data_IF_019919609425
#
_entry.id   IF_019919609425
#
_cell.length_a   1.000
_cell.length_b   1.000
_cell.length_c   1.000
_cell.angle_alpha   90.00
_cell.angle_beta   90.00
_cell.angle_gamma   90.00
#
_symmetry.space_group_name_H-M   'P 1'
#
loop_
_entity.id
_entity.type
_entity.pdbx_description
1 polymer ?
#
# COMPACT_ATOMS: atom_id res chain seq x y z
N UNK A 1 -5.44 -20.99 -6.06
CA UNK A 1 -3.90 -19.83 -5.76
C UNK A 1 -5.34 -18.67 -5.12
N UNK A 2 -5.85 -18.27 -5.39
CA UNK A 2 -6.75 -17.11 -4.83
C UNK A 2 -7.90 -17.33 -3.93
N UNK A 3 -8.04 -18.50 -4.19
CA UNK A 3 -9.40 -19.67 -2.94
C UNK A 3 -8.99 -19.74 -1.83
N UNK A 4 -7.35 -20.89 -1.87
CA UNK A 4 -6.68 -20.67 -0.62
C UNK A 4 -6.46 -19.73 -0.10
N UNK A 5 -6.18 -18.20 -0.66
CA UNK A 5 -5.86 -16.93 -0.36
C UNK A 5 -6.95 -16.40 0.50
N UNK A 6 -8.06 -16.70 0.24
CA UNK A 6 -9.34 -16.27 0.37
C UNK A 6 -9.66 -17.44 2.15
N UNK A 7 -9.29 -18.36 1.63
CA UNK A 7 -9.66 -19.24 3.18
C UNK A 7 -8.81 -19.16 4.28
N UNK A 8 -7.47 -18.87 3.99
CA UNK A 8 -6.39 -18.43 5.04
C UNK A 8 -7.17 -17.09 5.61
N UNK A 9 -7.28 -16.04 4.67
CA UNK A 9 -7.55 -14.73 5.55
C UNK A 9 -8.84 -15.61 6.51
N UNK A 10 -10.33 -15.79 5.77
CA UNK A 10 -11.50 -16.19 6.51
C UNK A 10 -11.02 -17.14 7.25
N UNK A 11 -10.37 -18.50 7.46
CA UNK A 11 -10.01 -18.81 8.75
C UNK A 11 -8.92 -18.03 9.91
N UNK A 12 -8.78 -16.74 9.88
CA UNK A 12 -7.62 -16.51 10.69
C UNK A 12 -6.02 -16.93 10.33
N UNK A 13 -5.56 -17.19 8.91
CA UNK A 13 -4.41 -18.27 8.91
C UNK A 13 -3.63 -16.98 8.03
N UNK A 14 -3.85 -15.90 7.88
CA UNK A 14 -3.19 -15.09 6.86
C UNK A 14 -1.70 -14.86 7.22
N UNK A 15 -1.14 -15.47 8.48
CA UNK A 15 0.13 -15.36 8.33
C UNK A 15 1.07 -16.48 7.00
N UNK A 16 0.00 -17.39 6.50
CA UNK A 16 0.46 -18.34 5.70
C UNK A 16 0.50 -17.47 3.96
N UNK A 17 0.06 -16.15 3.90
CA UNK A 17 -0.45 -15.42 2.48
C UNK A 17 1.02 -15.46 1.79
N UNK A 18 1.93 -15.31 2.59
CA UNK A 18 3.15 -15.19 1.71
C UNK A 18 3.94 -16.67 1.34
N UNK A 19 3.29 -17.26 1.76
CA UNK A 19 3.56 -19.19 1.20
C UNK A 19 3.14 -19.09 -0.26
N UNK A 20 2.10 -18.35 -0.39
CA UNK A 20 1.69 -18.21 -1.97
C UNK A 20 2.33 -17.89 -2.90
N UNK A 21 3.82 -16.68 -2.43
CA UNK A 21 4.60 -16.04 -3.33
C UNK A 21 6.47 -16.66 -3.40
N UNK A 22 6.32 -17.53 -4.24
CA UNK A 22 7.55 -18.20 -4.74
C UNK A 22 8.83 -16.46 -5.00
N UNK A 23 9.73 -16.21 -4.02
CA UNK A 23 10.49 -15.23 -4.78
C UNK A 23 11.54 -16.10 -4.65
N UNK A 24 12.81 -15.96 -5.58
CA UNK A 24 13.84 -16.98 -6.34
C UNK A 24 15.19 -15.88 -5.29
N UNK A 25 16.07 -16.74 -4.62
CA UNK A 25 17.18 -16.35 -4.27
C UNK A 25 18.31 -17.07 -4.82
N UNK A 26 19.61 -16.46 -4.81
CA UNK A 26 20.90 -16.35 -5.28
C UNK A 26 21.07 -17.42 -3.81
N UNK A 27 22.31 -18.22 -5.02
CA UNK A 27 23.11 -19.05 -4.05
C UNK A 27 24.30 -17.92 -3.79
N UNK A 28 24.06 -17.22 -2.55
CA UNK A 28 24.95 -16.65 -1.96
C UNK A 28 24.33 -16.59 -0.45
N UNK A 29 25.93 -16.53 0.35
CA UNK A 29 25.86 -16.57 2.13
C UNK A 29 26.56 -15.45 2.28
N UNK A 30 26.04 -14.15 3.30
CA UNK A 30 26.66 -13.43 3.45
C UNK A 30 27.72 -13.56 4.68
N UNK A 31 28.72 -12.21 4.85
CA UNK A 31 29.51 -12.77 5.96
C UNK A 31 29.45 -12.84 7.45
N UNK A 32 28.22 -12.81 7.44
CA UNK A 32 27.81 -13.60 8.93
C UNK A 32 26.86 -14.99 8.92
N UNK A 33 26.96 -15.68 7.71
CA UNK A 33 26.56 -17.03 7.38
C UNK A 33 25.18 -17.02 7.06
N UNK A 34 24.53 -16.09 6.90
CA UNK A 34 23.35 -16.09 6.59
C UNK A 34 23.25 -16.09 4.88
N UNK A 35 22.45 -16.87 4.42
CA UNK A 35 21.98 -17.24 2.96
C UNK A 35 20.66 -15.91 2.82
N UNK A 36 21.19 -15.27 1.52
CA UNK A 36 19.65 -14.51 0.58
C UNK A 36 18.73 -15.41 1.07
N UNK A 37 18.20 -16.72 0.68
CA UNK A 37 17.09 -17.57 0.71
C UNK A 37 16.96 -17.59 2.70
N UNK A 38 17.67 -17.66 3.74
CA UNK A 38 16.69 -17.27 5.20
C UNK A 38 16.36 -15.84 4.96
N UNK A 39 17.37 -14.81 4.66
CA UNK A 39 16.88 -13.62 4.62
C UNK A 39 15.75 -13.68 4.09
N UNK A 40 15.15 -14.01 2.86
CA UNK A 40 13.98 -13.57 2.12
C UNK A 40 12.65 -14.55 3.36
N UNK A 41 13.32 -15.42 3.70
CA UNK A 41 12.54 -16.56 4.67
C UNK A 41 12.04 -15.60 5.62
N UNK A 42 13.12 -14.94 6.09
CA UNK A 42 12.35 -14.22 7.39
C UNK A 42 11.66 -12.96 6.99
N UNK A 43 11.84 -12.02 6.47
CA UNK A 43 11.10 -11.01 5.77
C UNK A 43 9.65 -11.62 5.18
N UNK A 44 9.92 -12.97 4.57
CA UNK A 44 8.03 -13.44 4.58
C UNK A 44 7.46 -13.86 6.09
N UNK A 45 8.24 -14.23 6.48
CA UNK A 45 7.76 -15.01 8.15
C UNK A 45 6.98 -13.55 8.56
N UNK A 46 8.02 -12.42 8.49
CA UNK A 46 7.38 -10.90 9.30
C UNK A 46 6.36 -10.61 8.73
N UNK A 47 6.43 -10.58 7.46
CA UNK A 47 5.58 -10.26 6.84
C UNK A 47 3.86 -10.98 6.96
N UNK A 48 4.22 -12.40 7.42
CA UNK A 48 2.98 -13.05 7.59
C UNK A 48 2.25 -12.88 8.91
N UNK A 49 3.24 -12.63 9.88
CA UNK A 49 3.20 -11.60 10.73
C UNK A 49 2.08 -10.45 10.90
N UNK A 50 2.18 -9.64 10.11
CA UNK A 50 1.81 -8.55 9.70
C UNK A 50 0.35 -8.62 9.28
N UNK A 51 0.29 -9.90 8.22
CA UNK A 51 -1.07 -9.93 7.65
C UNK A 51 -1.93 -10.98 8.99
N UNK A 52 -1.43 -11.75 9.55
CA UNK A 52 -2.02 -12.00 10.46
C UNK A 52 -2.41 -11.17 11.46
N UNK A 53 -1.85 -10.20 11.56
CA UNK A 53 -2.42 -8.77 12.76
C UNK A 53 -3.15 -7.96 12.06
N UNK A 54 -3.18 -7.92 10.99
CA UNK A 54 -4.06 -7.04 9.87
C UNK A 54 -5.46 -7.72 9.89
N UNK A 55 -5.72 -8.80 9.92
CA UNK A 55 -6.99 -9.74 9.99
C UNK A 55 -7.44 -9.68 10.99
N UNK A 56 -6.52 -9.77 12.44
CA UNK A 56 -7.36 -9.64 13.75
C UNK A 56 -7.76 -8.45 14.23
N UNK A 57 -7.29 -7.50 13.43
CA UNK A 57 -7.85 -6.10 13.59
C UNK A 57 -8.89 -5.58 12.99
N UNK A 58 -8.83 -5.91 12.06
CA UNK A 58 -10.17 -6.15 10.76
C UNK A 58 -11.27 -6.64 11.74
N UNK A 59 -11.03 -8.14 12.38
CA UNK A 59 -12.26 -8.85 12.96
C UNK A 59 -12.73 -7.95 14.44
N UNK A 60 -11.75 -7.04 15.00
CA UNK A 60 -12.43 -6.37 15.95
C UNK A 60 -13.00 -5.64 15.08
N UNK A 61 -13.00 -4.51 14.18
CA UNK A 61 -13.83 -3.85 14.16
C UNK A 61 -15.11 -3.85 13.63
N UNK A 62 -14.69 -5.37 12.61
CA UNK A 62 -16.31 -5.72 12.48
C UNK A 62 -16.92 -5.78 13.43
N UNK A 63 -16.25 -6.22 14.52
CA UNK A 63 -17.30 -6.98 16.00
C UNK A 63 -17.85 -5.81 16.52
N UNK A 64 -17.21 -4.82 16.40
CA UNK A 64 -17.25 -3.61 17.38
C UNK A 64 -18.31 -2.69 16.52
N UNK A 65 -17.98 -2.46 15.35
CA UNK A 65 -18.30 -1.50 14.36
C UNK A 65 -19.36 -1.95 12.97
N UNK A 66 -19.99 -2.87 13.33
CA UNK A 66 -20.14 -3.66 11.97
C UNK A 66 -21.45 -3.01 10.69
N UNK A 67 -22.01 -2.13 11.42
CA UNK A 67 -22.51 -1.16 10.53
C UNK A 67 -22.02 -0.09 9.79
N UNK A 68 -20.54 0.20 10.67
CA UNK A 68 -19.91 1.46 10.22
C UNK A 68 -19.48 0.69 8.96
N UNK A 69 -18.69 -0.57 9.70
CA UNK A 69 -17.91 -1.36 8.46
C UNK A 69 -18.32 -1.56 7.14
N UNK A 70 -20.21 -2.31 6.95
CA UNK A 70 -20.82 -2.60 6.12
C UNK A 70 -21.17 -1.43 5.39
N UNK A 71 -21.35 0.03 5.95
CA UNK A 71 -21.71 1.25 4.95
C UNK A 71 -20.16 1.68 4.43
N UNK A 72 -19.02 1.59 4.86
CA UNK A 72 -17.80 2.08 4.33
C UNK A 72 -17.13 1.01 3.15
N UNK A 73 -17.52 -0.58 3.17
CA UNK A 73 -17.04 -1.39 2.39
C UNK A 73 -18.14 -1.44 0.86
N UNK A 74 -19.22 -1.42 1.50
CA UNK A 74 -20.06 -0.93 0.28
C UNK A 74 -19.86 0.29 -0.54
N UNK A 75 -19.56 1.28 0.27
CA UNK A 75 -19.06 2.80 -0.11
C UNK A 75 -18.22 2.97 -1.13
N UNK A 76 -17.36 1.86 -0.82
CA UNK A 76 -15.71 1.70 -1.48
C UNK A 76 -15.87 0.99 -2.40
N UNK A 77 -16.42 -0.40 -1.94
CA UNK A 77 -16.85 -1.22 -3.86
C UNK A 77 -17.70 -0.57 -4.53
N UNK A 78 -18.96 -0.03 -4.30
CA UNK A 78 -20.09 0.67 -5.31
C UNK A 78 -18.75 1.86 -6.23
N UNK A 79 -18.04 2.55 -5.75
CA UNK A 79 -17.37 2.96 -6.38
C UNK A 79 -16.56 2.89 -7.56
N UNK A 80 -16.48 1.44 -7.90
CA UNK A 80 -15.71 0.82 -8.80
C UNK A 80 -14.10 1.15 -9.03
N UNK A 81 -13.71 1.68 -9.96
CA UNK A 81 -12.53 2.34 -10.55
C UNK A 81 -12.14 3.61 -10.03
N UNK A 82 -13.45 4.25 -9.36
CA UNK A 82 -13.40 5.78 -9.08
C UNK A 82 -13.19 5.74 -7.76
N UNK A 83 -12.98 4.61 -6.92
CA UNK A 83 -12.67 4.55 -5.63
C UNK A 83 -10.47 5.26 -5.39
N UNK A 84 -10.40 5.88 -4.47
CA UNK A 84 -9.38 6.42 -4.13
C UNK A 84 -8.31 5.51 -3.85
N UNK A 85 -7.26 5.55 -3.55
CA UNK A 85 -6.26 5.04 -2.83
C UNK A 85 -6.75 4.53 -1.49
N UNK A 86 -6.76 5.22 -0.51
CA UNK A 86 -7.19 5.48 0.96
C UNK A 86 -8.33 5.10 1.07
N UNK A 87 -9.84 4.86 -0.01
CA UNK A 87 -10.60 4.28 0.01
C UNK A 87 -10.61 2.37 -0.19
N UNK A 88 -9.62 2.00 -0.81
CA UNK A 88 -9.36 0.59 -1.49
C UNK A 88 -8.41 0.42 0.00
N UNK A 89 -7.54 0.95 0.66
CA UNK A 89 -7.09 0.78 1.81
C UNK A 89 -7.69 0.43 3.11
N UNK A 90 -8.87 1.76 3.30
CA UNK A 90 -9.52 0.99 4.17
C UNK A 90 -10.77 0.09 3.90
N UNK A 91 -11.03 -0.14 3.00
CA UNK A 91 -11.94 -1.72 2.20
C UNK A 91 -11.29 -2.68 2.63
N UNK A 92 -9.57 -2.96 2.09
CA UNK A 92 -8.66 -3.89 2.04
C UNK A 92 -8.74 -4.56 4.04
N UNK A 93 -8.70 -3.51 4.87
CA UNK A 93 -8.03 -3.49 6.09
C UNK A 93 -9.60 -3.68 6.82
N UNK A 94 -10.48 -3.10 6.75
CA UNK A 94 -12.21 -3.24 7.39
C UNK A 94 -12.49 -4.98 6.75
N UNK A 95 -12.22 -5.42 5.28
CA UNK A 95 -12.81 -6.61 5.29
C UNK A 95 -11.95 -7.48 4.23
N UNK A 96 -10.58 -7.54 4.21
CA UNK A 96 -9.55 -8.28 3.62
C UNK A 96 -9.99 -9.34 2.47
N UNK A 97 -11.27 -10.35 3.43
CA UNK A 97 -11.67 -11.81 2.39
C UNK A 97 -12.61 -11.13 1.55
N UNK A 98 -13.32 -9.77 1.61
CA UNK A 98 -14.47 -9.37 0.43
C UNK A 98 -13.82 -8.52 -0.42
N UNK A 99 -12.70 -7.67 0.14
CA UNK A 99 -11.75 -7.69 -0.59
C UNK A 99 -10.91 -8.01 -1.69
N UNK A 100 -10.21 -9.45 -1.29
CA UNK A 100 -9.85 -10.75 -2.59
C UNK A 100 -10.90 -10.97 -3.44
N UNK A 101 -11.78 -10.87 -2.70
CA UNK A 101 -12.92 -11.69 -3.47
C UNK A 101 -13.19 -10.08 -4.53
N UNK A 102 -13.48 -9.39 -4.23
CA UNK A 102 -13.51 -8.07 -5.47
C UNK A 102 -12.35 -8.33 -6.40
N UNK A 103 -11.57 -8.89 -6.31
CA UNK A 103 -10.09 -8.25 -6.70
C UNK A 103 -10.05 -9.77 -7.49
N UNK A 104 -10.76 -11.54 -7.78
CA UNK A 104 -10.84 -12.17 -8.52
C UNK A 104 -11.25 -11.68 -9.66
N UNK A 105 -12.16 -10.67 -10.11
CA UNK A 105 -12.89 -10.79 -11.07
C UNK A 105 -11.78 -9.66 -12.49
N UNK A 106 -10.92 -9.36 -11.24
CA UNK A 106 -9.69 -8.76 -12.53
C UNK A 106 -8.49 -9.34 -12.66
N UNK A 107 -8.24 -10.31 -11.53
CA UNK A 107 -7.35 -11.23 -11.79
C UNK A 107 -7.22 -12.35 -13.18
N UNK A 108 -6.99 -12.39 -13.88
CA UNK A 108 -6.94 -14.01 -15.25
C UNK A 108 -5.60 -13.93 -15.56
N UNK A 109 -5.83 -16.05 -16.09
CA UNK A 109 -4.38 -16.52 -16.14
C UNK A 109 -4.32 -16.74 -17.15
N UNK A 110 -3.25 -16.84 -18.15
CA UNK A 110 -3.06 -17.34 -19.49
C UNK A 110 -1.96 -18.53 -19.28
N UNK A 111 -2.69 -19.91 -19.40
CA UNK A 111 -1.62 -21.16 -20.05
C UNK A 111 -0.64 -20.89 -20.75
N UNK A 112 0.91 -21.08 -20.04
CA UNK A 112 1.95 -20.80 -21.22
C UNK A 112 2.62 -22.29 -20.95
N UNK A 113 2.00 -23.22 -20.56
CA UNK A 113 2.43 -24.61 -20.70
C UNK A 113 3.85 -24.93 -19.16
N UNK A 114 3.80 -26.00 -19.31
CA UNK A 114 5.27 -26.62 -18.72
C UNK A 114 4.85 -26.49 -16.99
N UNK A 115 3.24 -26.53 -16.66
CA UNK A 115 2.89 -25.55 -14.92
C UNK A 115 3.64 -24.61 -15.43
N UNK A 116 3.32 -23.74 -15.70
CA UNK A 116 3.86 -22.22 -15.67
C UNK A 116 2.49 -21.89 -16.22
N UNK A 117 1.91 -20.31 -15.51
CA UNK A 117 1.12 -19.20 -16.48
C UNK A 117 1.36 -17.98 -16.37
N UNK A 118 0.76 -16.92 -17.04
CA UNK A 118 1.17 -15.58 -16.66
C UNK A 118 0.22 -15.57 -16.26
N UNK A 119 0.10 -14.00 -15.30
CA UNK A 119 -0.77 -13.52 -14.80
C UNK A 119 -1.18 -12.19 -15.22
N UNK A 120 -2.50 -11.79 -15.20
CA UNK A 120 -2.78 -10.66 -15.97
C UNK A 120 -3.89 -10.04 -15.02
N UNK A 121 -3.75 -8.79 -14.51
CA UNK A 121 -4.72 -7.49 -13.67
C UNK A 121 -5.41 -6.62 -14.56
N UNK A 122 -6.83 -7.05 -14.67
CA UNK A 122 -8.07 -6.11 -15.55
C UNK A 122 -7.39 -6.37 -17.18
N UNK A 123 -7.48 -7.42 -17.63
CA UNK A 123 -7.01 -7.62 -19.00
C UNK A 123 -5.30 -7.22 -19.16
N UNK A 124 -4.83 -6.63 -18.11
CA UNK A 124 -2.99 -6.36 -18.67
C UNK A 124 -2.32 -6.76 -17.94
N UNK A 125 -1.04 -7.53 -18.70
CA UNK A 125 0.07 -8.13 -17.81
C UNK A 125 0.41 -7.62 -16.89
N UNK A 126 0.98 -8.16 -15.89
CA UNK A 126 1.65 -7.45 -14.71
C UNK A 126 2.97 -7.49 -14.43
N UNK A 127 3.76 -6.78 -14.61
CA UNK A 127 5.72 -6.41 -14.57
C UNK A 127 5.79 -7.05 -16.04
N UNK A 128 4.97 -5.91 -17.17
CA UNK A 128 5.57 -6.46 -18.76
C UNK A 128 5.35 -7.87 -18.96
N UNK A 129 4.18 -8.81 -18.33
CA UNK A 129 4.11 -10.16 -18.48
C UNK A 129 5.36 -11.22 -17.57
N UNK A 130 6.22 -10.63 -16.59
CA UNK A 130 6.98 -11.06 -16.03
C UNK A 130 6.46 -12.04 -14.66
N UNK A 131 5.60 -11.35 -14.21
CA UNK A 131 4.29 -12.28 -13.09
C UNK A 131 3.88 -13.32 -13.40
N UNK A 132 4.39 -14.19 -13.11
CA UNK A 132 4.26 -15.68 -13.70
C UNK A 132 3.47 -16.29 -12.43
N UNK A 133 2.13 -17.48 -12.55
CA UNK A 133 2.42 -18.42 -11.76
C UNK A 133 3.05 -19.82 -12.16
N UNK A 134 3.43 -20.77 -10.81
CA UNK A 134 4.52 -21.99 -11.44
C UNK A 134 3.49 -22.38 -10.11
N UNK A 135 3.20 -24.21 -10.79
CA UNK A 135 2.40 -24.96 -10.14
C UNK A 135 4.07 -25.87 -9.28
N UNK A 136 3.49 -26.10 -8.56
CA UNK A 136 4.17 -26.97 -7.43
C UNK A 136 3.22 -28.01 -6.47
N UNK A 137 4.48 -28.83 -5.61
CA UNK A 137 3.82 -29.97 -5.49
C UNK A 137 2.51 -29.98 -4.08
N UNK A 138 2.50 -28.31 -4.12
CA UNK A 138 1.66 -27.73 -2.41
C UNK A 138 0.68 -26.55 -3.30
N UNK A 139 0.37 -27.08 -4.62
CA UNK A 139 -0.49 -25.77 -5.33
C UNK A 139 0.20 -24.94 -6.56
N UNK A 140 -0.43 -23.84 -6.83
CA UNK A 140 0.37 -22.98 -7.64
C UNK A 140 1.00 -21.75 -6.79
N UNK A 141 1.53 -21.17 -6.88
CA UNK A 141 2.38 -19.45 -6.02
C UNK A 141 2.03 -18.77 -7.24
N UNK A 142 2.86 -17.57 -7.05
CA UNK A 142 3.03 -16.35 -7.83
C UNK A 142 4.52 -16.68 -7.51
N UNK A 143 5.07 -16.67 -8.96
CA UNK A 143 6.73 -16.34 -8.87
C UNK A 143 6.90 -14.63 -8.99
N UNK A 144 7.87 -14.07 -8.02
CA UNK A 144 7.85 -13.02 -8.32
C UNK A 144 9.27 -12.68 -9.08
N UNK A 145 9.22 -11.52 -9.91
CA UNK A 145 10.12 -11.53 -10.89
C UNK A 145 11.31 -10.42 -10.35
N UNK A 146 12.49 -11.48 -9.38
CA UNK A 146 13.81 -10.81 -8.86
C UNK A 146 14.45 -9.98 -9.89
N UNK A 147 14.57 -11.10 -10.98
CA UNK A 147 15.57 -10.47 -12.02
C UNK A 147 15.48 -8.88 -12.59
N UNK A 148 13.82 -8.81 -12.93
CA UNK A 148 13.61 -7.80 -13.35
C UNK A 148 13.99 -6.64 -12.42
N UNK A 149 12.84 -6.87 -10.92
CA UNK A 149 12.91 -5.61 -9.93
C UNK A 149 14.33 -5.66 -9.65
N UNK A 150 15.03 -6.36 -9.04
CA UNK A 150 16.76 -6.09 -8.83
C UNK A 150 17.22 -5.13 -10.24
N UNK A 151 16.83 -5.14 -10.93
CA UNK A 151 17.46 -3.79 -12.14
C UNK A 151 16.96 -2.58 -11.58
N UNK A 152 15.98 -2.37 -10.68
CA UNK A 152 15.92 -1.47 -10.37
C UNK A 152 16.56 -1.44 -9.05
N UNK A 153 17.30 -0.13 -8.00
CA UNK A 153 18.11 -0.29 -7.09
C UNK A 153 17.54 -0.30 -5.89
N UNK A 154 16.22 -0.62 -5.75
CA UNK A 154 15.69 -1.02 -5.22
C UNK A 154 15.38 -2.52 -4.09
N UNK A 155 15.81 -3.65 -4.75
CA UNK A 155 15.93 -4.54 -4.51
C UNK A 155 17.28 -4.95 -3.84
N UNK A 156 16.95 -5.53 -2.05
CA UNK A 156 18.21 -5.41 -1.41
C UNK A 156 18.98 -6.51 -2.03
N UNK A 157 20.47 -5.80 -2.15
CA UNK A 157 21.25 -7.01 -2.39
C UNK A 157 22.74 -7.53 -1.62
N UNK A 158 22.27 -6.83 -0.46
CA UNK A 158 23.36 -7.16 1.16
C UNK A 158 22.70 -7.85 1.77
N UNK A 159 23.10 -8.30 2.98
CA UNK A 159 22.48 -8.79 4.50
C UNK A 159 22.11 -7.31 5.15
N UNK A 160 23.35 -6.01 5.22
CA UNK A 160 22.38 -5.04 5.78
C UNK A 160 21.29 -4.32 5.33
N UNK A 161 20.39 -4.25 4.06
CA UNK A 161 19.91 -4.01 3.58
C UNK A 161 18.83 -5.49 3.61
N UNK A 162 18.89 -6.60 3.57
CA UNK A 162 17.89 -6.98 3.87
C UNK A 162 16.93 -7.13 5.23
N UNK A 163 18.63 -6.69 6.28
CA UNK A 163 18.03 -6.19 7.91
C UNK A 163 17.35 -4.75 8.06
N UNK A 164 17.39 -3.76 7.13
CA UNK A 164 16.84 -2.86 6.92
C UNK A 164 15.40 -3.00 6.77
N UNK A 165 15.02 -3.82 5.48
CA UNK A 165 13.88 -4.31 5.38
C UNK A 165 12.81 -5.17 6.76
N UNK A 166 13.53 -6.29 6.86
CA UNK A 166 12.88 -6.27 8.25
C UNK A 166 12.88 -5.40 9.43
N UNK A 167 13.56 -4.35 10.03
CA UNK A 167 13.46 -3.62 10.96
C UNK A 167 12.15 -2.26 10.39
N UNK A 168 12.10 -2.19 9.51
CA UNK A 168 10.60 -1.39 8.51
C UNK A 168 9.59 -2.03 8.90
N UNK A 169 9.61 -3.29 8.92
CA UNK A 169 8.19 -4.24 8.83
C UNK A 169 8.20 -4.48 10.00
N UNK A 170 9.12 -4.24 11.26
CA UNK A 170 9.24 -4.27 12.54
C UNK A 170 8.28 -3.41 13.30
N UNK A 171 8.63 -2.27 12.52
CA UNK A 171 8.55 -0.62 13.06
C UNK A 171 6.62 -0.60 12.54
N UNK A 172 6.43 -1.15 11.26
CA UNK A 172 4.94 -1.69 10.99
C UNK A 172 3.97 -2.73 12.14
N UNK A 173 4.59 -3.91 12.45
CA UNK A 173 4.03 -4.36 13.18
C UNK A 173 3.88 -3.72 14.22
N UNK A 174 4.97 -3.24 15.18
CA UNK A 174 4.57 -2.42 16.33
C UNK A 174 3.35 -1.26 16.39
N UNK A 175 3.57 -0.44 15.33
CA UNK A 175 2.17 0.25 15.13
C UNK A 175 1.01 -0.12 15.40
N UNK A 176 0.76 -1.68 14.55
CA UNK A 176 -0.36 -2.39 14.90
C UNK A 176 -0.29 -3.14 15.92
N UNK A 177 0.46 -3.63 16.43
CA UNK A 177 0.24 -3.80 17.90
C UNK A 177 -0.53 -2.75 19.11
N UNK A 178 0.36 -1.40 19.03
CA UNK A 178 -0.62 -0.33 19.12
C UNK A 178 -2.04 -0.32 19.11
N UNK A 179 -2.20 -0.12 17.62
CA UNK A 179 -3.36 0.31 17.45
C UNK A 179 -4.44 -1.25 17.57
N UNK A 180 -4.09 -2.28 17.39
CA UNK A 180 -4.98 -3.06 18.01
C UNK A 180 -5.27 -2.89 19.90
N UNK A 181 -4.05 -2.77 20.47
CA UNK A 181 -4.31 -2.42 21.99
C UNK A 181 -5.35 -0.85 21.97
N UNK A 182 -5.55 -0.41 21.57
CA UNK A 182 -6.11 1.03 21.12
C UNK A 182 -7.58 0.83 20.78
N UNK A 183 -7.48 -0.33 19.92
CA UNK A 183 -8.92 -0.71 19.92
C UNK A 183 -9.50 -1.45 20.65
N UNK A 184 -9.10 -2.47 20.97
CA UNK A 184 -9.09 -3.34 22.55
C UNK A 184 -9.63 -2.39 23.93
N UNK A 185 -8.83 -1.62 24.14
CA UNK A 185 -8.63 -1.12 25.94
C UNK A 185 -10.06 0.14 25.33
N UNK A 186 -10.91 0.59 24.20
CA UNK A 186 -11.61 1.58 23.36
C UNK A 186 -11.56 2.76 23.50
N UNK A 187 -10.10 3.04 23.40
CA UNK A 187 -9.20 4.55 23.72
C UNK A 187 -10.12 4.98 21.59
N UNK A 188 -10.26 4.13 21.04
CA UNK A 188 -10.92 4.33 19.21
C UNK A 188 -12.39 3.87 19.30
N UNK A 189 -13.16 5.54 19.70
CA UNK A 189 -15.00 5.48 19.75
C UNK A 189 -15.32 5.19 19.03
N UNK A 190 -15.15 5.40 17.49
CA UNK A 190 -15.73 4.72 16.26
C UNK A 190 -15.00 4.89 15.22
N UNK A 191 -15.65 4.03 13.93
CA UNK A 191 -14.61 4.24 12.65
C UNK A 191 -14.21 5.04 11.78
N UNK A 192 -14.21 6.36 12.13
CA UNK A 192 -13.45 7.28 11.82
C UNK A 192 -12.37 7.70 12.33
N UNK A 193 -12.12 7.71 13.71
CA UNK A 193 -10.72 7.29 14.55
C UNK A 193 -10.26 6.52 13.86
N UNK A 194 -10.75 5.24 13.53
CA UNK A 194 -9.61 4.06 13.41
C UNK A 194 -9.23 4.22 11.95
N UNK A 195 -9.99 4.59 11.01
CA UNK A 195 -9.85 5.03 9.54
C UNK A 195 -8.43 5.98 9.37
N UNK A 196 -8.39 7.19 10.17
CA UNK A 196 -7.70 8.12 10.56
C UNK A 196 -6.01 7.91 10.96
N UNK A 197 -6.20 6.80 12.13
CA UNK A 197 -5.27 6.10 12.34
C UNK A 197 -4.75 5.43 11.89
N UNK A 198 -5.12 4.11 10.80
CA UNK A 198 -4.58 3.53 9.91
C UNK A 198 -4.15 4.48 9.03
N UNK A 199 -4.94 5.02 8.44
CA UNK A 199 -4.48 6.46 7.09
C UNK A 199 -2.99 6.55 7.71
N UNK A 200 -2.92 7.67 9.22
CA UNK A 200 -1.64 8.14 9.46
C UNK A 200 -0.75 7.01 9.35
N UNK A 201 -0.76 5.77 9.66
CA UNK A 201 0.18 4.47 9.81
C UNK A 201 0.32 4.18 8.74
N UNK A 202 -0.66 4.32 7.30
CA UNK A 202 -0.58 3.92 5.82
C UNK A 202 0.70 5.19 5.75
N UNK A 203 -0.15 6.42 5.65
CA UNK A 203 0.76 7.47 5.06
C UNK A 203 2.33 7.84 5.91
N UNK A 204 2.71 7.53 6.44
CA UNK A 204 3.87 7.70 7.16
C UNK A 204 4.73 6.11 6.92
N UNK A 205 4.03 5.06 6.60
CA UNK A 205 4.86 3.91 6.18
C UNK A 205 5.10 3.95 4.58
N UNK A 206 6.75 4.14 4.38
CA UNK A 206 7.59 4.06 3.47
C UNK A 206 7.40 2.60 2.69
N UNK A 207 6.89 1.45 3.43
CA UNK A 207 6.76 0.54 3.17
C UNK A 207 5.04 0.25 2.43
N UNK A 208 4.51 1.00 3.16
CA UNK A 208 2.82 0.38 2.96
C UNK A 208 3.02 1.94 1.55
N UNK A 209 3.62 2.89 1.33
CA UNK A 209 3.72 3.94 0.37
C UNK A 209 4.41 2.87 -1.15
N UNK A 210 5.61 2.22 -1.06
CA UNK A 210 6.32 1.46 -1.87
C UNK A 210 4.88 0.41 -2.43
N UNK A 211 4.68 -0.15 -1.84
CA UNK A 211 3.16 -1.63 -1.90
C UNK A 211 2.36 -0.99 -2.57
N UNK A 212 1.90 0.47 -2.22
CA UNK A 212 0.51 1.05 -2.82
C UNK A 212 1.37 2.01 -4.14
N UNK A 213 2.73 2.11 -4.21
CA UNK A 213 2.80 2.66 -5.23
C UNK A 213 3.73 2.12 -6.67
N UNK A 214 3.72 0.36 -6.39
CA UNK A 214 3.76 -0.89 -6.75
C UNK A 214 2.36 -0.87 -7.74
N UNK A 215 1.01 -0.56 -6.98
CA UNK A 215 -0.13 -0.80 -7.14
C UNK A 215 -1.00 0.71 -7.75
N UNK A 216 -0.16 1.35 -8.03
CA UNK A 216 -0.66 2.27 -8.52
C UNK A 216 0.07 3.14 -9.63
N UNK A 217 1.35 2.66 -10.06
CA UNK A 217 1.46 2.62 -11.86
C UNK A 217 0.83 1.93 -12.34
N UNK A 218 -0.31 1.96 -12.58
CA UNK A 218 -1.34 1.72 -13.29
C UNK A 218 -2.29 2.68 -14.55
N UNK A 219 -1.84 4.18 -14.61
CA UNK A 219 -1.86 5.03 -14.87
C UNK A 219 -0.96 6.09 -14.73
N UNK A 220 0.16 5.83 -16.10
CA UNK A 220 0.73 7.30 -16.75
C UNK A 220 2.14 7.02 -17.30
N UNK A 221 2.76 7.58 -18.30
CA UNK A 221 4.08 7.31 -18.61
C UNK A 221 5.40 8.31 -17.81
N UNK A 222 6.33 8.04 -18.06
CA UNK A 222 7.61 8.84 -17.45
C UNK A 222 7.46 10.02 -16.47
N UNK A 223 7.65 10.39 -15.43
CA UNK A 223 8.15 11.69 -15.03
C UNK A 223 8.89 11.51 -13.76
N UNK A 224 9.78 12.46 -13.40
CA UNK A 224 10.76 12.50 -12.32
C UNK A 224 9.75 12.89 -11.10
N UNK A 225 11.14 11.77 -9.80
CA UNK A 225 10.77 11.72 -8.34
C UNK A 225 10.50 13.25 -7.82
N UNK A 226 9.45 13.79 -7.63
CA UNK A 226 9.57 14.84 -6.36
C UNK A 226 10.33 14.43 -5.32
N UNK A 227 11.67 15.44 -5.32
CA UNK A 227 12.42 15.29 -4.10
C UNK A 227 11.25 15.61 -3.00
N UNK A 228 11.65 14.86 -1.80
CA UNK A 228 11.07 15.39 -0.35
C UNK A 228 12.11 16.30 -0.19
N UNK A 229 11.40 17.76 0.27
CA UNK A 229 11.52 18.65 0.98
C UNK A 229 11.72 18.16 2.26
N UNK A 230 12.97 17.61 2.84
CA UNK A 230 12.66 17.23 4.37
C UNK A 230 12.69 18.60 4.96
N UNK A 231 12.43 19.32 6.02
CA UNK A 231 12.53 20.52 7.04
C UNK A 231 12.25 21.83 6.80
N UNK A 232 10.93 22.28 7.26
CA UNK A 232 10.96 23.26 8.43
C UNK A 232 10.14 23.03 9.55
N UNK A 233 10.65 22.60 11.03
CA UNK A 233 10.02 22.52 11.98
C UNK A 233 10.81 22.99 13.17
N UNK A 234 10.46 24.00 13.56
CA UNK A 234 11.48 25.22 14.73
C UNK A 234 12.04 26.27 13.99
N UNK A 235 11.70 27.31 14.41
CA UNK A 235 11.49 27.88 16.21
C UNK A 235 10.46 29.20 15.86
N UNK A 236 9.78 29.10 17.05
CA UNK A 236 8.84 30.36 17.64
C UNK A 236 9.00 31.21 18.74
N UNK A 237 10.34 31.93 19.12
CA UNK A 237 10.00 32.73 20.76
C UNK A 237 11.22 33.93 19.86
N UNK A 238 9.96 34.97 20.58
CA UNK A 238 10.68 36.69 20.56
C UNK A 238 11.35 37.29 19.46
N UNK A 239 11.16 38.27 18.88
CA UNK A 239 11.23 39.81 20.00
C UNK A 239 10.48 40.89 19.03
N UNK A 240 10.38 41.90 19.23
CA UNK A 240 9.74 43.03 18.97
C UNK A 240 10.20 44.09 18.68
N UNK A 241 9.73 44.67 16.82
CA UNK A 241 9.97 45.92 17.02
C UNK A 241 9.11 46.67 15.75
N UNK A 242 8.06 47.20 15.66
CA UNK A 242 7.78 48.41 14.89
C UNK A 242 8.94 49.46 14.37
N UNK A 243 9.48 50.41 13.29
CA UNK A 243 7.76 50.93 12.70
C UNK A 243 8.20 51.42 11.59
N UNK A 244 6.67 52.03 10.52
CA UNK A 244 6.47 52.82 10.26
C UNK A 244 6.51 53.20 8.57
N UNK A 245 6.14 53.43 7.37
CA UNK A 245 5.53 55.01 7.11
C UNK A 245 4.41 54.86 5.74
N UNK A 246 3.55 55.56 5.45
CA UNK A 246 2.66 55.47 4.75
C UNK A 246 2.30 55.81 3.99
N UNK A 247 1.33 56.18 2.79
CA UNK A 247 1.53 56.83 2.06
C UNK A 247 0.75 56.60 0.68
N UNK A 248 0.46 56.62 -0.90
CA UNK A 248 -0.63 57.53 -0.86
C UNK A 248 -1.45 56.83 -2.15
N UNK A 249 -3.00 57.45 -2.39
CA UNK A 249 -4.00 56.93 -3.22
C UNK A 249 -3.46 57.77 -4.59
N UNK A 250 -4.67 57.17 -5.84
CA UNK A 250 -5.52 57.76 -6.42
C UNK A 250 -5.98 56.43 -7.62
N UNK A 251 -7.28 56.38 -7.82
CA UNK A 251 -8.28 57.18 -8.23
C UNK A 251 -7.92 56.71 -9.71
N UNK A 252 -9.01 56.24 -10.62
CA UNK A 252 -10.80 56.15 -10.77
C UNK A 252 -10.58 55.44 -11.91
N UNK A 253 -11.91 54.89 -12.02
CA UNK A 253 -13.27 55.39 -13.02
C UNK A 253 -12.93 55.56 -14.56
N UNK A 254 -13.66 54.84 -15.67
CA UNK A 254 -15.12 54.58 -15.69
C UNK A 254 -15.11 53.76 -16.95
N UNK A 255 -16.16 52.72 -17.27
CA UNK A 255 -16.82 52.41 -18.29
C UNK A 255 -16.46 52.54 -19.88
N UNK A 256 -16.26 52.07 -20.63
CA UNK A 256 -17.40 52.13 -21.85
C UNK A 256 -17.52 50.27 -22.59
N UNK A 257 -18.47 49.94 -22.80
CA UNK A 257 -18.86 48.79 -23.55
C UNK A 257 -19.76 49.51 -24.30
N UNK A 258 -20.03 49.19 -25.56
CA UNK A 258 -19.95 47.43 -26.71
C UNK A 258 -19.57 47.47 -28.12
N UNK A 259 -19.91 46.39 -28.46
CA UNK A 259 -20.42 45.89 -29.81
C UNK A 259 -19.47 46.05 -30.96
N UNK A 260 -19.09 45.12 -31.68
CA UNK A 260 -19.59 43.98 -33.00
C UNK A 260 -18.49 43.33 -33.47
N UNK A 261 -19.01 41.64 -33.65
CA UNK A 261 -18.68 41.06 -34.25
C UNK A 261 -18.99 41.23 -36.11
N UNK A 262 -18.70 40.68 -37.20
CA UNK A 262 -17.68 39.20 -37.50
C UNK A 262 -16.84 39.65 -38.44
N UNK A 263 -16.02 37.96 -38.98
CA UNK A 263 -15.37 37.42 -39.85
C UNK A 263 -14.92 38.01 -40.95
N UNK A 264 -14.28 37.47 -41.87
CA UNK A 264 -14.27 36.90 -42.77
C UNK A 264 -13.69 35.12 -42.48
#
# INVERSE_FOLDING_TARGET
MLDAATEMVTKNHAEYLPTLIEIPARDVTFDDGVTEASAISEVKAKAGDMLARLVRVAGVLRDRFPKQVDKEIKAVLGKGNKASTRDLAIAAIADPAAWLTAQRKLLTTTDLGDGTAALSFDGQPIFAGALTLIETSDGWRIRFPVDLVRSSKYWPDSREEWAVVASMMLSVENALKDFERDLQSGAIKNLDAASSRVGRLVGESVVAQSIIYAMMKRDGEDDEVPAVDTAKTGDAVSDASKPGKSVEKKKSNTTDKPSKVPTP
#
